data_IF_872628134986
#
_entry.id   IF_872628134986
#
_cell.length_a   1.000
_cell.length_b   1.000
_cell.length_c   1.000
_cell.angle_alpha   90.00
_cell.angle_beta   90.00
_cell.angle_gamma   90.00
#
_symmetry.space_group_name_H-M   'P 1'
#
loop_
_entity.id
_entity.type
_entity.pdbx_description
1 polymer ?
#
# COMPACT_ATOMS: atom_id res chain seq x y z
N UNK A 1 11.44 5.63 -6.30
CA UNK A 1 11.94 4.87 -5.64
C UNK A 1 11.27 4.64 -4.51
N UNK A 2 10.49 3.40 -3.54
CA UNK A 2 9.24 3.39 -3.02
C UNK A 2 10.14 2.61 -1.48
N UNK A 3 9.92 3.18 -0.43
CA UNK A 3 10.60 3.17 0.92
C UNK A 3 9.49 2.16 1.53
N UNK A 4 9.96 1.07 2.52
CA UNK A 4 9.45 0.83 3.32
C UNK A 4 9.26 1.45 4.67
N UNK A 5 7.96 0.72 4.73
CA UNK A 5 7.62 1.44 6.62
C UNK A 5 7.99 0.88 7.38
N UNK A 6 9.21 1.92 7.86
CA UNK A 6 9.97 1.25 9.24
C UNK A 6 9.78 2.15 10.63
N UNK A 7 8.57 1.43 11.71
CA UNK A 7 8.46 2.30 12.58
C UNK A 7 10.06 2.28 13.69
N UNK A 8 9.50 3.38 14.57
CA UNK A 8 10.59 3.68 15.27
C UNK A 8 11.10 2.60 16.39
N UNK A 9 9.69 2.01 16.78
CA UNK A 9 9.55 0.86 17.38
C UNK A 9 8.95 -0.59 16.95
N UNK A 10 8.74 -1.80 17.90
CA UNK A 10 8.55 -2.83 17.26
C UNK A 10 6.99 -3.12 17.40
N UNK A 11 6.30 -2.38 16.45
CA UNK A 11 4.21 -2.19 16.23
C UNK A 11 4.10 -3.63 15.51
N UNK A 12 3.38 -4.08 16.27
CA UNK A 12 2.30 -4.92 15.32
C UNK A 12 1.83 -4.76 14.08
N UNK A 13 1.88 -3.72 13.62
CA UNK A 13 1.95 -3.40 12.03
C UNK A 13 3.45 -3.65 11.45
N UNK A 14 4.33 -3.49 12.21
CA UNK A 14 5.74 -3.63 11.67
C UNK A 14 5.74 -4.75 10.25
N UNK A 15 5.43 -5.77 10.45
CA UNK A 15 5.63 -7.31 9.63
C UNK A 15 4.63 -6.64 8.52
N UNK A 16 3.59 -5.59 8.28
CA UNK A 16 2.45 -5.85 7.35
C UNK A 16 2.98 -5.40 6.11
N UNK A 17 4.07 -5.16 5.48
CA UNK A 17 4.71 -5.19 3.58
C UNK A 17 4.03 -3.81 3.48
N UNK A 18 3.98 -2.37 4.65
CA UNK A 18 3.37 -1.06 4.60
C UNK A 18 4.24 -0.47 3.45
N UNK A 19 3.91 0.38 3.05
CA UNK A 19 5.01 1.43 2.67
C UNK A 19 5.10 3.15 3.30
N UNK A 20 6.01 3.43 2.80
CA UNK A 20 5.68 4.91 3.65
C UNK A 20 5.27 5.84 2.31
N UNK A 21 4.45 6.62 3.55
CA UNK A 21 3.29 7.98 2.84
C UNK A 21 3.92 9.19 3.16
N UNK A 22 4.35 9.91 1.83
CA UNK A 22 4.95 11.09 2.15
C UNK A 22 4.23 12.27 2.54
N UNK A 23 4.35 13.12 3.64
CA UNK A 23 3.81 13.91 3.94
C UNK A 23 3.70 14.66 2.88
N UNK A 24 2.42 15.26 2.36
CA UNK A 24 2.17 16.30 1.70
C UNK A 24 1.45 17.79 1.66
N UNK A 25 2.10 19.04 1.44
CA UNK A 25 1.82 20.09 1.53
C UNK A 25 0.94 20.11 0.76
N UNK A 26 0.53 20.16 -0.15
CA UNK A 26 -0.60 20.74 -1.22
C UNK A 26 -1.53 18.73 -1.10
N UNK A 27 -2.80 19.31 0.12
CA UNK A 27 -4.01 18.28 0.11
C UNK A 27 -4.28 17.96 -1.53
N UNK A 28 -4.61 18.67 -2.12
CA UNK A 28 -5.15 18.35 -3.70
C UNK A 28 -4.62 17.94 -4.80
N UNK A 29 -3.04 18.40 -5.15
CA UNK A 29 -2.26 18.13 -6.10
C UNK A 29 -0.97 17.06 -5.35
N UNK A 30 -0.73 16.90 -4.38
CA UNK A 30 0.28 16.15 -3.57
C UNK A 30 -0.21 14.75 -3.09
N UNK A 31 -1.55 14.59 -2.21
CA UNK A 31 -1.94 13.56 -2.22
C UNK A 31 -1.98 13.09 -3.37
N UNK A 32 -2.23 13.10 -4.92
CA UNK A 32 -2.72 12.96 -6.09
C UNK A 32 -1.49 11.79 -6.88
N UNK A 33 -0.45 12.65 -6.59
CA UNK A 33 0.61 12.12 -7.05
C UNK A 33 1.02 10.95 -6.59
N UNK A 34 1.75 10.23 -7.94
CA UNK A 34 2.03 9.07 -7.68
C UNK A 34 2.28 8.29 -6.19
N UNK A 35 4.32 9.25 -6.30
CA UNK A 35 4.09 8.76 -4.75
C UNK A 35 3.31 9.68 -3.37
N UNK A 36 2.43 9.93 -3.14
CA UNK A 36 1.54 9.82 -2.44
C UNK A 36 0.08 8.60 -2.62
N UNK A 37 -0.45 9.15 -3.75
CA UNK A 37 -1.69 7.53 -4.17
C UNK A 37 -1.29 6.46 -3.92
N UNK A 38 0.01 6.40 -4.37
CA UNK A 38 0.51 4.49 -4.82
C UNK A 38 0.79 3.90 -3.33
N UNK A 39 1.15 4.68 -2.52
CA UNK A 39 2.07 3.91 -1.08
C UNK A 39 0.54 4.02 -0.53
N UNK A 40 -0.58 5.15 -0.69
CA UNK A 40 -1.84 5.02 0.59
C UNK A 40 -2.52 3.96 -0.57
N UNK A 41 -2.93 3.98 -1.64
CA UNK A 41 -4.07 2.31 -2.05
C UNK A 41 -2.97 1.03 -1.83
N UNK A 42 -1.82 0.94 -2.15
CA UNK A 42 -1.04 -0.34 -1.31
C UNK A 42 -1.59 -0.37 -0.06
N UNK A 43 -1.24 0.42 0.95
CA UNK A 43 -1.42 0.19 2.45
C UNK A 43 -2.88 -0.37 2.51
N UNK A 44 -4.07 0.36 1.92
CA UNK A 44 -4.74 -0.66 2.40
C UNK A 44 -5.83 -1.82 2.01
N UNK A 45 -4.58 -2.39 1.01
CA UNK A 45 -5.02 -3.81 0.27
C UNK A 45 -4.90 -4.78 1.67
N UNK A 46 -5.38 -6.17 1.65
CA UNK A 46 -4.76 -7.02 2.46
C UNK A 46 -3.86 -7.14 2.83
N UNK A 47 -3.37 -7.95 3.64
CA UNK A 47 -1.78 -8.61 3.98
C UNK A 47 -1.55 -9.60 2.79
N UNK A 48 -2.62 -10.86 2.67
CA UNK A 48 -2.43 -11.47 2.14
C UNK A 48 -2.42 -11.52 0.52
N UNK A 49 -2.80 -10.39 0.63
CA UNK A 49 -2.57 -9.56 -1.19
C UNK A 49 -1.34 -9.08 -1.45
N UNK A 50 -0.88 -8.50 -0.17
CA UNK A 50 0.72 -7.98 -0.81
C UNK A 50 2.01 -8.71 -0.85
N UNK A 51 1.68 -9.64 0.16
CA UNK A 51 2.42 -10.89 0.35
C UNK A 51 2.50 -11.89 -0.73
N UNK A 52 1.42 -11.67 -1.55
CA UNK A 52 1.49 -12.59 -2.79
C UNK A 52 2.86 -12.76 -3.99
N UNK A 53 3.72 -13.41 -3.84
CA UNK A 53 5.04 -13.45 -4.91
C UNK A 53 4.85 -13.67 -6.33
N UNK A 54 3.69 -14.12 -6.75
CA UNK A 54 3.03 -14.29 -7.56
C UNK A 54 2.04 -13.21 -8.28
N UNK A 55 2.13 -12.26 -9.40
CA UNK A 55 1.78 -11.38 -10.27
C UNK A 55 0.56 -11.75 -10.00
N UNK A 56 0.08 -12.86 -11.34
CA UNK A 56 -0.82 -13.40 -11.89
C UNK A 56 -1.97 -13.76 -10.54
N UNK A 57 -1.55 -14.10 -9.39
CA UNK A 57 -2.54 -14.41 -8.32
C UNK A 57 -2.89 -13.02 -7.75
N UNK A 58 -2.00 -12.13 -7.68
CA UNK A 58 -2.28 -10.93 -7.18
C UNK A 58 -3.58 -10.39 -8.19
N UNK A 59 -3.01 -10.07 -9.61
CA UNK A 59 -4.21 -9.49 -10.13
C UNK A 59 -5.41 -10.07 -10.50
N UNK A 60 -5.50 -11.62 -9.73
CA UNK A 60 -7.26 -11.99 -9.97
C UNK A 60 -7.31 -11.71 -8.28
N UNK A 61 -6.89 -11.72 -7.05
CA UNK A 61 -7.43 -11.51 -5.83
C UNK A 61 -7.53 -10.03 -6.06
N UNK A 62 -6.57 -9.12 -6.55
CA UNK A 62 -7.10 -7.98 -6.27
C UNK A 62 -8.53 -7.34 -7.41
N UNK A 63 -8.83 -7.99 -8.04
CA UNK A 63 -9.75 -7.85 -9.26
C UNK A 63 -11.00 -8.42 -8.24
N UNK A 64 -10.94 -9.51 -7.54
CA UNK A 64 -12.08 -9.93 -6.82
C UNK A 64 -11.90 -8.72 -5.50
N UNK A 65 -11.18 -8.32 -5.10
CA UNK A 65 -11.37 -7.49 -3.72
C UNK A 65 -11.73 -5.72 -4.20
N UNK A 66 -11.73 -5.53 -5.96
CA UNK A 66 -12.54 -4.37 -5.94
C UNK A 66 -13.91 -4.80 -6.37
N UNK A 67 -14.59 -5.99 -6.97
CA UNK A 67 -15.10 -5.73 -7.42
C UNK A 67 -16.58 -7.04 -6.96
N UNK A 68 -16.42 -7.15 -5.83
CA UNK A 68 -17.16 -8.13 -4.58
C UNK A 68 -18.33 -7.68 -4.45
N UNK A 69 -19.19 -7.47 -5.20
CA UNK A 69 -20.48 -7.14 -4.66
C UNK A 69 -21.76 -8.66 -5.08
#
# INVERSE_FOLDING_TARGET
MYVPHVPPCSLRSAGGLLLEVPRVNLERFGRRAFAGAGPTLWNKLPMNMRDNGNLGQFKKQFKTFLFST
#
